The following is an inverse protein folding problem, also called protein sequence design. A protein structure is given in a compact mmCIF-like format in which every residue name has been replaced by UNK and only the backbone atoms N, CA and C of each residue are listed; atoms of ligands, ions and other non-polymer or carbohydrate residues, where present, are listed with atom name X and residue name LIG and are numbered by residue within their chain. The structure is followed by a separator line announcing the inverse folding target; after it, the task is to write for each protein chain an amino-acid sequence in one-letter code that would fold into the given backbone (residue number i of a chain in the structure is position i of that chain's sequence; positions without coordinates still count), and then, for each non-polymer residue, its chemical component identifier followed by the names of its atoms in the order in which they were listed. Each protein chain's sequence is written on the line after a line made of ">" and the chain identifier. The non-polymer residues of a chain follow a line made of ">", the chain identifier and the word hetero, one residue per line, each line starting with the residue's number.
data_IF_007633439547
#
_entry.id   IF_007633439547
#
_cell.length_a   1.000
_cell.length_b   1.000
_cell.length_c   1.000
_cell.angle_alpha   90.00
_cell.angle_beta   90.00
_cell.angle_gamma   90.00
#
_symmetry.space_group_name_H-M   'P 1'
#
loop_
_entity.id
_entity.type
_entity.pdbx_description
1 polymer ?
#
# COMPACT_ATOMS: atom_id res chain seq x y z
N UNK A 1 -2.36 15.32 -19.55
CA UNK A 1 -1.85 15.16 -20.93
C UNK A 1 -1.40 13.17 -20.94
N UNK A 2 -2.55 12.85 -21.51
CA UNK A 2 -2.54 11.23 -21.73
C UNK A 2 -0.94 11.03 -22.18
N UNK A 3 -0.04 9.96 -22.17
CA UNK A 3 0.82 9.23 -22.77
C UNK A 3 1.31 7.95 -21.91
N UNK A 4 0.51 6.92 -22.96
CA UNK A 4 1.04 5.34 -22.60
C UNK A 4 2.61 4.97 -22.14
N UNK A 5 2.88 4.90 -21.24
CA UNK A 5 3.63 4.02 -20.55
C UNK A 5 4.63 3.14 -21.28
N UNK A 6 3.80 2.55 -22.14
CA UNK A 6 3.73 1.19 -23.20
C UNK A 6 5.21 1.70 -24.26
N UNK A 7 5.21 3.24 -24.40
CA UNK A 7 6.67 3.39 -25.53
C UNK A 7 7.70 4.26 -24.59
N UNK A 8 7.86 4.11 -23.09
CA UNK A 8 8.55 5.01 -22.35
C UNK A 8 9.53 4.20 -22.15
N UNK A 9 9.51 2.74 -22.25
CA UNK A 9 10.82 1.69 -22.22
C UNK A 9 11.71 2.33 -23.46
N UNK A 10 11.40 2.74 -24.58
CA UNK A 10 11.70 2.67 -25.73
C UNK A 10 13.02 4.28 -25.75
N UNK A 11 13.39 4.88 -24.86
CA UNK A 11 13.54 6.18 -24.88
C UNK A 11 14.86 5.46 -23.82
N UNK A 12 14.36 4.98 -23.08
CA UNK A 12 15.88 4.43 -22.05
C UNK A 12 16.77 3.26 -22.53
N UNK A 13 17.02 3.52 -23.74
CA UNK A 13 17.79 1.95 -24.34
C UNK A 13 18.76 1.74 -24.34
N UNK A 14 19.10 3.28 -24.75
CA UNK A 14 20.57 3.98 -25.11
C UNK A 14 21.71 3.89 -24.05
N UNK A 15 21.29 3.70 -22.66
CA UNK A 15 22.73 4.35 -21.81
C UNK A 15 22.64 3.66 -20.44
N UNK A 16 21.51 2.66 -19.82
CA UNK A 16 21.60 1.77 -18.93
C UNK A 16 21.56 0.49 -19.09
N UNK A 17 20.37 0.39 -19.60
CA UNK A 17 20.22 -1.11 -19.84
C UNK A 17 20.88 -1.69 -21.26
N UNK A 18 21.73 -2.70 -21.49
CA UNK A 18 22.08 -2.81 -23.08
C UNK A 18 21.45 -3.48 -23.39
N UNK A 19 20.14 -4.21 -23.04
CA UNK A 19 18.76 -4.72 -24.10
C UNK A 19 17.30 -4.25 -23.24
N UNK A 20 16.21 -3.91 -24.06
CA UNK A 20 14.78 -3.88 -23.83
C UNK A 20 14.56 -4.97 -22.57
N UNK A 21 14.79 -6.67 -22.58
CA UNK A 21 14.61 -7.68 -22.51
C UNK A 21 15.06 -7.41 -21.04
N UNK A 22 16.78 -7.08 -20.98
CA UNK A 22 17.12 -7.01 -19.42
C UNK A 22 16.44 -5.72 -18.53
N UNK A 23 16.13 -4.36 -19.37
CA UNK A 23 15.18 -3.30 -18.86
C UNK A 23 13.91 -3.74 -18.46
N UNK A 24 13.47 -5.08 -19.59
CA UNK A 24 11.69 -5.30 -18.76
C UNK A 24 12.15 -6.14 -17.41
N UNK A 25 13.25 -7.40 -17.71
CA UNK A 25 13.50 -8.61 -16.59
C UNK A 25 13.84 -7.66 -14.97
N UNK A 26 14.31 -6.44 -15.16
CA UNK A 26 15.24 -5.93 -14.01
C UNK A 26 13.72 -5.03 -13.42
N UNK A 27 12.56 -4.57 -13.97
CA UNK A 27 11.68 -3.95 -13.67
C UNK A 27 10.93 -4.24 -12.09
N UNK A 28 10.42 -3.78 -11.22
CA UNK A 28 9.84 -4.33 -9.94
C UNK A 28 8.57 -3.71 -10.55
N UNK A 29 8.56 -2.54 -10.35
CA UNK A 29 7.17 -1.80 -10.42
C UNK A 29 7.21 -0.21 -11.16
N UNK A 30 6.41 0.16 -11.62
CA UNK A 30 6.26 1.57 -12.47
C UNK A 30 5.02 2.32 -11.59
N UNK A 31 5.56 3.00 -11.11
CA UNK A 31 4.76 4.24 -10.18
C UNK A 31 4.57 5.33 -10.99
N UNK A 32 2.77 5.46 -11.21
CA UNK A 32 1.98 6.58 -12.36
C UNK A 32 1.21 7.14 -12.05
N UNK A 33 0.87 7.14 -10.33
CA UNK A 33 -0.33 8.28 -10.03
C UNK A 33 0.18 9.19 -9.41
N UNK A 34 0.57 9.05 -8.30
CA UNK A 34 1.34 9.95 -7.09
C UNK A 34 2.38 10.51 -7.41
N UNK A 35 3.28 9.43 -7.71
CA UNK A 35 4.88 10.15 -8.39
C UNK A 35 5.03 9.03 -9.51
N UNK A 36 6.43 9.55 -10.43
CA UNK A 36 6.26 9.32 -11.54
C UNK A 36 8.40 9.09 -11.29
N UNK A 37 8.28 7.30 -11.24
CA UNK A 37 8.84 6.26 -11.38
C UNK A 37 9.25 5.16 -11.39
N UNK A 38 9.95 4.27 -10.74
CA UNK A 38 9.89 2.61 -11.04
C UNK A 38 10.93 2.37 -9.42
N UNK A 39 10.78 1.42 -9.59
CA UNK A 39 11.76 0.45 -8.36
C UNK A 39 11.86 -1.07 -9.36
N UNK A 40 13.61 -0.99 -9.53
CA UNK A 40 14.18 -2.05 -10.38
C UNK A 40 15.05 -2.61 -9.16
N UNK A 41 15.69 -3.77 -10.03
CA UNK A 41 17.11 -4.25 -9.65
C UNK A 41 17.87 -4.06 -10.54
N UNK A 42 19.07 -3.54 -10.16
CA UNK A 42 19.90 -3.07 -10.57
C UNK A 42 21.75 -2.79 -9.65
N UNK A 43 22.58 -3.20 -10.84
CA UNK A 43 23.69 -3.19 -10.41
C UNK A 43 24.43 -1.99 -9.52
N UNK A 44 25.29 -1.79 -9.06
CA UNK A 44 25.79 -0.69 -8.42
C UNK A 44 25.76 0.71 -9.71
N UNK A 45 26.95 0.30 -10.73
CA UNK A 45 27.05 1.46 -11.88
C UNK A 45 26.11 1.22 -12.44
N UNK A 46 24.79 0.65 -12.90
CA UNK A 46 23.77 1.15 -13.43
C UNK A 46 22.99 2.01 -12.25
N UNK A 47 23.02 1.90 -11.35
CA UNK A 47 22.60 2.86 -10.29
C UNK A 47 23.07 4.31 -10.04
N UNK A 48 24.51 4.10 -10.28
CA UNK A 48 25.20 5.37 -10.47
C UNK A 48 25.07 5.78 -11.90
N UNK A 49 24.83 5.27 -13.24
CA UNK A 49 24.80 5.83 -14.00
C UNK A 49 23.32 6.25 -14.33
N UNK A 50 22.49 6.12 -13.87
CA UNK A 50 20.71 6.35 -13.25
C UNK A 50 21.21 7.85 -12.31
N UNK A 51 21.14 7.62 -11.39
CA UNK A 51 21.94 9.25 -10.68
C UNK A 51 22.00 10.33 -11.33
N UNK A 52 23.20 9.92 -12.77
CA UNK A 52 23.79 11.15 -13.07
C UNK A 52 22.98 11.54 -14.07
N UNK A 53 22.11 10.59 -14.73
CA UNK A 53 21.21 11.25 -15.80
C UNK A 53 20.08 12.65 -15.19
N UNK A 54 20.31 13.79 -15.89
CA UNK A 54 19.92 15.03 -15.89
C UNK A 54 17.99 14.44 -15.89
N UNK A 55 17.35 13.64 -16.31
CA UNK A 55 16.20 13.39 -16.50
C UNK A 55 15.31 12.25 -15.17
N UNK A 56 16.98 12.34 -14.23
CA UNK A 56 15.97 11.44 -13.10
C UNK A 56 16.51 12.53 -11.62
N UNK A 57 15.55 12.53 -11.26
CA UNK A 57 15.36 13.63 -9.70
C UNK A 57 16.32 12.82 -8.67
N UNK A 58 15.93 11.60 -8.46
CA UNK A 58 17.35 11.07 -7.15
C UNK A 58 16.86 9.24 -7.37
N UNK A 59 18.01 8.59 -7.16
CA UNK A 59 18.31 6.73 -7.20
C UNK A 59 18.23 6.97 -5.38
N UNK A 60 17.73 6.26 -5.07
CA UNK A 60 17.49 5.25 -3.53
C UNK A 60 17.93 4.23 -3.34
N UNK A 61 18.77 3.47 -2.82
CA UNK A 61 18.59 2.33 -2.34
C UNK A 61 17.39 1.55 -1.88
N UNK A 62 16.99 0.54 -2.26
CA UNK A 62 15.67 -0.22 -1.21
C UNK A 62 16.10 -0.87 -0.25
N UNK A 63 15.88 0.00 1.38
CA UNK A 63 16.33 -0.49 2.46
C UNK A 63 14.58 -1.55 3.11
N UNK A 64 14.73 -2.48 3.39
CA UNK A 64 13.97 -3.38 4.79
C UNK A 64 13.60 -2.17 6.01
N UNK A 65 12.34 -2.18 6.22
CA UNK A 65 11.99 -1.70 7.87
C UNK A 65 11.74 -2.72 8.39
N UNK A 66 11.92 -1.90 9.78
CA UNK A 66 11.38 -2.84 10.69
C UNK A 66 10.28 -2.36 11.41
N UNK A 67 9.48 -3.51 11.83
CA UNK A 67 8.87 -3.00 12.58
C UNK A 67 8.45 -2.27 14.03
N UNK A 68 7.95 -1.25 14.57
CA UNK A 68 8.68 -0.15 15.40
C UNK A 68 7.64 -0.91 16.94
N UNK A 69 6.22 -1.03 16.92
CA UNK A 69 6.00 -1.24 17.81
C UNK A 69 4.31 -2.98 17.74
N UNK A 70 4.29 -3.52 18.39
CA UNK A 70 3.69 -4.22 18.91
C UNK A 70 2.33 -4.04 19.49
N UNK A 71 1.96 -2.88 20.31
CA UNK A 71 1.36 -2.51 20.98
C UNK A 71 0.34 -0.95 20.82
N UNK A 72 -0.05 -0.72 19.70
CA UNK A 72 -0.56 0.29 18.92
C UNK A 72 -1.77 0.74 19.89
N UNK A 73 -2.28 0.11 21.07
CA UNK A 73 -3.47 0.93 21.68
C UNK A 73 -2.64 1.84 23.11
N UNK A 74 -1.59 1.58 23.28
CA UNK A 74 -0.57 1.94 24.02
C UNK A 74 0.07 3.40 23.59
N UNK A 75 0.61 2.58 22.60
CA UNK A 75 1.18 3.85 22.00
C UNK A 75 0.49 5.11 21.27
N UNK A 76 -1.17 5.06 20.83
CA UNK A 76 -1.84 5.57 20.77
C UNK A 76 -2.36 6.23 22.00
N UNK A 77 -2.18 5.63 22.78
CA UNK A 77 -2.62 6.55 23.99
C UNK A 77 -4.26 6.40 24.25
N UNK A 78 -4.81 5.29 23.48
CA UNK A 78 -6.00 4.79 23.46
C UNK A 78 -6.99 3.86 24.51
N UNK A 79 -5.79 3.16 25.74
CA UNK A 79 -5.78 2.42 26.88
C UNK A 79 -4.94 3.05 27.64
N UNK A 80 -6.22 3.00 29.21
CA UNK A 80 -5.05 3.28 30.53
C UNK A 80 -4.02 2.80 30.91
N UNK A 81 -3.26 2.77 31.71
CA UNK A 81 -2.45 2.25 32.41
C UNK A 81 -3.05 0.87 32.99
N UNK A 82 -4.57 0.52 32.53
CA UNK A 82 -4.97 -0.77 33.05
C UNK A 82 -5.27 -1.39 31.81
N UNK A 83 -4.63 -0.73 30.92
CA UNK A 83 -5.41 -1.90 29.89
C UNK A 83 -7.14 -1.57 29.15
N UNK A 84 -7.37 -0.53 30.01
CA UNK A 84 -9.02 -0.41 29.46
C UNK A 84 -9.17 0.98 28.34
N UNK A 85 -9.53 0.27 27.33
CA UNK A 85 -10.04 1.47 26.01
C UNK A 85 -11.04 1.95 26.91
N UNK A 86 -10.09 3.61 26.92
CA UNK A 86 -11.19 4.74 27.64
C UNK A 86 -12.64 5.18 27.00
N UNK A 87 -13.59 4.37 26.82
CA UNK A 87 -14.55 4.12 25.91
C UNK A 87 -15.54 5.43 26.14
N UNK A 88 -14.92 6.58 26.78
CA UNK A 88 -15.40 8.08 26.71
C UNK A 88 -15.77 8.99 26.02
N UNK A 89 -16.42 9.93 26.67
CA UNK A 89 -16.76 10.88 25.59
C UNK A 89 -16.33 11.45 24.39
N UNK A 90 -15.12 11.31 24.12
CA UNK A 90 -14.33 11.61 22.80
C UNK A 90 -14.86 10.48 22.04
N UNK A 91 -14.95 8.96 22.02
CA UNK A 91 -15.37 8.48 21.01
C UNK A 91 -16.79 8.39 20.34
N UNK A 92 -17.46 8.92 21.17
CA UNK A 92 -19.11 9.44 20.95
C UNK A 92 -19.15 10.26 20.36
N UNK A 93 -18.24 11.40 21.06
CA UNK A 93 -18.30 12.73 20.23
C UNK A 93 -17.65 12.57 18.69
N UNK A 94 -16.80 11.71 18.70
CA UNK A 94 -16.46 11.68 17.33
C UNK A 94 -16.78 10.76 16.35
N UNK A 95 -17.70 10.08 16.80
CA UNK A 95 -18.88 9.27 16.53
C UNK A 95 -17.80 7.83 16.26
N UNK A 96 -17.07 7.51 16.71
CA UNK A 96 -16.62 6.20 16.77
C UNK A 96 -16.02 6.02 14.87
N UNK A 97 -15.34 7.46 14.83
CA UNK A 97 -14.93 7.44 13.09
C UNK A 97 -15.59 7.49 12.53
N UNK A 98 -17.10 7.34 12.05
CA UNK A 98 -18.12 7.23 10.92
C UNK A 98 -17.60 7.92 9.70
N UNK A 99 -17.63 7.47 8.77
CA UNK A 99 -17.80 7.85 7.54
C UNK A 99 -15.91 8.25 7.15
N UNK A 100 -15.11 8.00 8.11
CA UNK A 100 -13.34 7.47 7.86
C UNK A 100 -12.84 6.64 7.65
N UNK A 101 -11.90 7.03 6.75
CA UNK A 101 -10.92 5.50 6.01
C UNK A 101 -9.51 6.01 6.82
N UNK A 102 -9.20 4.95 7.45
CA UNK A 102 -7.93 4.55 7.49
C UNK A 102 -7.18 3.67 7.07
N UNK A 103 -6.23 4.01 6.78
CA UNK A 103 -4.63 3.10 6.21
C UNK A 103 -3.98 2.96 6.72
N UNK A 104 -4.13 1.55 7.21
CA UNK A 104 -3.15 0.68 7.99
C UNK A 104 -2.12 0.37 7.10
N UNK A 105 -0.74 0.74 7.34
CA UNK A 105 0.62 0.13 6.43
C UNK A 105 1.22 -1.00 7.21
N UNK A 106 0.63 -2.01 7.22
CA UNK A 106 1.44 -2.82 8.47
C UNK A 106 1.62 -4.00 7.38
N UNK A 107 2.18 -5.63 8.33
CA UNK A 107 2.06 -7.11 7.96
C UNK A 107 1.00 -7.36 7.33
N UNK A 108 -0.39 -6.82 7.79
CA UNK A 108 -1.59 -6.84 7.17
C UNK A 108 -2.56 -6.93 8.68
N UNK A 109 -3.78 -7.81 8.26
CA UNK A 109 -4.87 -7.84 8.99
C UNK A 109 -5.40 -9.59 9.07
N UNK A 110 -5.88 -10.17 10.38
CA UNK A 110 -6.81 -11.44 9.81
C UNK A 110 -8.24 -11.21 10.06
N UNK A 111 -8.93 -11.18 8.24
CA UNK A 111 -9.87 -10.31 8.29
C UNK A 111 -11.35 -11.64 8.42
N UNK A 112 -10.63 -12.76 8.94
CA UNK A 112 -11.56 -13.71 9.77
C UNK A 112 -11.86 -13.71 11.03
N UNK A 113 -11.11 -12.76 11.51
CA UNK A 113 -11.35 -12.21 13.21
C UNK A 113 -12.72 -11.91 13.51
N UNK A 114 -13.66 -12.07 14.45
CA UNK A 114 -14.74 -11.59 14.94
C UNK A 114 -14.81 -9.91 15.08
N UNK A 115 -13.39 -9.56 15.58
CA UNK A 115 -13.37 -7.72 15.38
C UNK A 115 -13.10 -7.18 14.15
N UNK A 116 -13.13 -7.63 13.46
CA UNK A 116 -13.61 -7.13 11.79
C UNK A 116 -14.73 -8.15 11.01
N UNK A 117 -16.23 -8.02 12.14
CA UNK A 117 -17.12 -8.31 11.63
C UNK A 117 -17.58 -6.78 10.83
N UNK A 118 -18.35 -6.77 9.80
CA UNK A 118 -19.18 -5.98 9.65
C UNK A 118 -20.56 -5.75 9.86
N UNK A 119 -21.52 -6.25 10.90
CA UNK A 119 -22.29 -5.89 11.58
C UNK A 119 -22.45 -5.18 12.40
N UNK A 120 -23.38 -4.47 11.57
CA UNK A 120 -23.75 -2.88 12.77
C UNK A 120 -22.96 -1.83 11.97
N UNK A 121 -22.06 -1.87 11.05
CA UNK A 121 -21.22 -1.11 10.15
C UNK A 121 -22.30 -0.09 9.16
N UNK A 122 -22.14 0.95 8.72
CA UNK A 122 -22.88 1.38 7.78
C UNK A 122 -22.37 1.11 6.49
N UNK A 123 -22.73 1.53 4.92
CA UNK A 123 -22.69 1.16 4.09
C UNK A 123 -21.20 1.83 3.75
N UNK A 124 -20.13 0.83 3.03
CA UNK A 124 -18.99 1.39 2.24
C UNK A 124 -19.32 3.24 1.77
N UNK A 125 -18.62 3.92 2.15
CA UNK A 125 -18.26 5.59 1.88
C UNK A 125 -17.99 5.61 0.08
N UNK A 126 -19.04 5.96 -0.38
CA UNK A 126 -18.79 6.38 -1.69
C UNK A 126 -17.81 6.71 -2.43
N UNK A 127 -17.08 7.80 -1.92
CA UNK A 127 -15.34 7.93 -1.84
C UNK A 127 -14.21 7.29 -1.97
N UNK A 128 -14.64 5.98 -1.55
CA UNK A 128 -13.68 4.71 -1.39
C UNK A 128 -13.62 4.43 -2.92
N UNK A 129 -12.14 4.03 -3.48
CA UNK A 129 -11.89 3.84 -4.45
C UNK A 129 -11.20 2.54 -4.79
N UNK A 130 -10.95 1.85 -3.06
CA UNK A 130 -9.92 0.81 -2.85
C UNK A 130 -10.86 -0.86 -3.99
N UNK A 131 -9.66 -1.42 -4.22
CA UNK A 131 -10.26 -2.73 -4.81
C UNK A 131 -9.37 -3.93 -3.36
N UNK A 132 -10.58 -4.83 -3.25
CA UNK A 132 -9.92 -5.87 -2.95
C UNK A 132 -8.66 -6.87 -3.38
N UNK A 133 -8.04 -6.87 -2.89
CA UNK A 133 -6.99 -8.02 -3.60
C UNK A 133 -6.90 -9.09 -2.71
N UNK A 134 -7.60 -10.39 -3.38
CA UNK A 134 -7.46 -11.36 -2.83
C UNK A 134 -6.64 -11.68 -2.55
N UNK A 135 -6.18 -12.44 -1.41
CA UNK A 135 -5.09 -13.91 -0.80
C UNK A 135 -5.16 -15.21 -1.68
N UNK A 136 -4.68 -15.95 -1.40
CA UNK A 136 -4.88 -17.48 -2.30
C UNK A 136 -6.17 -18.34 -2.46
N UNK A 137 -6.34 -19.04 -3.57
CA UNK A 137 -7.54 -19.10 -3.86
C UNK A 137 -8.57 -19.37 -3.34
N UNK A 138 -8.75 -20.16 -2.06
CA UNK A 138 -9.84 -21.07 -1.00
C UNK A 138 -10.20 -19.23 -0.59
N UNK A 139 -9.40 -18.51 -0.31
CA UNK A 139 -10.33 -17.17 0.23
C UNK A 139 -11.44 -16.56 -0.65
N UNK A 140 -11.28 -16.84 -1.81
CA UNK A 140 -12.05 -16.46 -3.28
C UNK A 140 -13.56 -16.70 -2.95
N UNK A 141 -13.65 -17.91 -2.73
CA UNK A 141 -14.82 -18.74 -2.58
C UNK A 141 -15.55 -18.28 -0.91
N UNK A 142 -15.41 -18.07 -0.18
CA UNK A 142 -16.20 -17.77 1.22
C UNK A 142 -16.56 -16.26 1.16
N UNK A 143 -15.65 -14.95 0.61
CA UNK A 143 -15.73 -13.69 0.74
C UNK A 143 -16.95 -13.53 -0.54
N UNK A 144 -16.92 -14.02 -1.87
CA UNK A 144 -17.95 -14.00 -2.73
C UNK A 144 -19.65 -14.07 -2.12
N UNK A 145 -19.62 -15.25 -1.11
CA UNK A 145 -20.93 -15.37 -0.76
C UNK A 145 -21.27 -14.33 0.63
N UNK A 146 -20.47 -13.94 0.90
CA UNK A 146 -20.86 -12.74 1.97
C UNK A 146 -21.17 -11.41 1.42
N UNK A 147 -20.32 -11.09 0.14
CA UNK A 147 -21.08 -9.69 -0.78
C UNK A 147 -22.19 -10.20 -1.31
N UNK A 148 -22.74 -10.84 -1.04
CA UNK A 148 -24.45 -11.61 -1.78
C UNK A 148 -25.27 -10.72 -0.82
N UNK A 149 -24.77 -10.69 0.68
CA UNK A 149 -25.70 -10.62 1.45
C UNK A 149 -25.73 -9.40 2.35
N UNK A 150 -24.79 -8.35 1.67
CA UNK A 150 -24.75 -6.90 2.16
C UNK A 150 -24.82 -5.87 1.10
#
# INVERSE_FOLDING_TARGET
>A
MLYPLRKKLRCYNDMIFCSYVKAQESLIYSYNRSINGFAAKLEEEEADKLAKNPNVVSVFLNRRRELHTTNSWEYLGLESSQGVVNSGFTWVEAKYAEDTIIASLDTGVWPKSRSFSVEGVGSVPSKWRGQFQFGDHDSKKSLRNRMREA
#
